data_IF_565482714045
#
_entry.id   IF_565482714045
#
_cell.length_a   1.000
_cell.length_b   1.000
_cell.length_c   1.000
_cell.angle_alpha   90.00
_cell.angle_beta   90.00
_cell.angle_gamma   90.00
#
_symmetry.space_group_name_H-M   'P 1'
#
loop_
_entity.id
_entity.type
_entity.pdbx_description
1 polymer ?
#
# COMPACT_ATOMS: atom_id res chain seq x y z
N UNK A 1 11.55 11.73 13.18
CA UNK A 1 10.92 11.35 11.31
C UNK A 1 9.54 11.05 11.75
N UNK A 2 8.80 11.06 10.24
CA UNK A 2 7.74 10.96 9.66
C UNK A 2 7.74 9.64 9.08
N UNK A 3 6.25 9.09 9.45
CA UNK A 3 6.20 7.85 8.71
C UNK A 3 4.73 8.36 7.91
N UNK A 4 4.30 8.62 6.46
CA UNK A 4 3.51 8.14 6.07
C UNK A 4 2.67 7.17 5.41
N UNK A 5 1.40 7.02 6.15
CA UNK A 5 0.84 5.31 5.89
C UNK A 5 -0.74 5.64 5.58
N UNK A 6 -0.58 4.96 4.28
CA UNK A 6 -2.17 4.68 3.63
C UNK A 6 -2.81 3.25 3.45
N UNK A 7 -4.43 3.86 3.73
CA UNK A 7 -5.41 2.81 3.42
C UNK A 7 -5.84 3.43 1.90
N UNK A 8 -6.64 2.60 1.97
CA UNK A 8 -8.10 2.95 0.58
C UNK A 8 -9.12 2.66 1.62
N UNK A 9 -10.40 3.35 0.86
CA UNK A 9 -11.53 3.69 0.73
C UNK A 9 -12.22 2.27 0.02
N UNK A 10 -13.35 1.50 0.46
CA UNK A 10 -14.33 0.21 0.12
C UNK A 10 -13.97 0.48 -1.29
N UNK A 11 -14.27 -0.49 -2.26
CA UNK A 11 -14.53 -0.64 -3.91
C UNK A 11 -15.39 -2.06 -3.80
N UNK A 12 -15.55 -1.87 -5.02
CA UNK A 12 -16.49 -3.61 -5.39
C UNK A 12 -17.35 -3.91 -4.25
N UNK A 13 -18.29 -2.78 -3.91
CA UNK A 13 -19.11 -3.24 -3.10
C UNK A 13 -19.01 -3.85 -2.03
N UNK A 14 -17.71 -3.79 -1.37
CA UNK A 14 -17.57 -3.94 0.12
C UNK A 14 -18.17 -2.76 0.67
N UNK A 15 -18.70 -2.87 1.81
CA UNK A 15 -18.66 -1.67 3.07
C UNK A 15 -17.41 -1.33 3.82
N UNK A 16 -16.26 -2.41 3.87
CA UNK A 16 -15.14 -1.57 4.25
C UNK A 16 -13.93 -1.95 3.45
N UNK A 17 -12.63 -1.75 4.02
CA UNK A 17 -11.50 -1.87 3.17
C UNK A 17 -10.59 -2.37 4.59
N UNK A 18 -10.04 -3.35 4.46
CA UNK A 18 -9.21 -3.84 6.03
C UNK A 18 -7.57 -3.05 5.61
N UNK A 19 -7.27 -2.87 4.80
CA UNK A 19 -6.28 -2.03 4.59
C UNK A 19 -6.44 -0.44 5.28
N UNK A 20 -7.43 0.08 5.38
CA UNK A 20 -7.89 1.52 6.22
C UNK A 20 -8.42 1.27 7.28
N UNK A 21 -9.11 -0.21 7.92
CA UNK A 21 -9.45 0.20 8.75
C UNK A 21 -8.45 -0.41 9.85
N UNK A 22 -7.26 -1.20 9.14
CA UNK A 22 -6.04 -1.16 10.42
C UNK A 22 -5.03 -0.19 10.20
N UNK A 23 -4.99 0.92 8.88
CA UNK A 23 -4.09 2.08 9.20
C UNK A 23 -5.17 3.10 9.92
N UNK A 24 -6.00 2.75 9.97
CA UNK A 24 -6.87 4.28 11.20
C UNK A 24 -6.39 4.00 12.73
N UNK A 25 -6.48 2.73 12.70
CA UNK A 25 -6.20 1.98 13.87
C UNK A 25 -5.06 2.26 14.51
N UNK A 26 -4.01 2.25 13.89
CA UNK A 26 -2.40 3.03 13.99
C UNK A 26 -2.48 3.66 14.97
N UNK A 27 -1.42 3.87 15.90
CA UNK A 27 -0.91 4.81 16.85
C UNK A 27 -0.64 6.19 16.37
N UNK A 28 -0.45 7.53 17.14
CA UNK A 28 -0.36 8.64 16.00
C UNK A 28 1.53 8.88 16.41
N UNK A 29 2.05 7.93 16.92
CA UNK A 29 3.81 7.88 17.29
C UNK A 29 3.77 6.31 17.35
N UNK A 30 5.00 6.05 16.86
CA UNK A 30 5.82 4.70 16.95
C UNK A 30 7.06 5.06 17.06
N UNK A 31 7.80 4.28 18.19
CA UNK A 31 9.14 4.55 18.41
C UNK A 31 9.55 6.22 18.45
N UNK A 32 8.91 7.31 18.52
CA UNK A 32 9.16 8.36 18.13
C UNK A 32 9.01 9.26 16.66
N UNK A 33 8.45 7.68 16.04
CA UNK A 33 8.12 8.58 14.55
C UNK A 33 6.63 8.95 14.58
N UNK A 34 6.48 10.19 13.98
CA UNK A 34 4.71 10.81 13.40
C UNK A 34 4.55 9.55 12.98
N UNK A 35 3.04 9.19 12.61
CA UNK A 35 2.37 8.33 11.61
C UNK A 35 1.63 9.43 11.26
N UNK A 36 1.42 9.61 9.67
CA UNK A 36 0.58 10.11 9.03
C UNK A 36 -0.38 9.05 8.55
N UNK A 37 -1.40 9.24 8.95
CA UNK A 37 -2.20 8.47 8.16
C UNK A 37 -3.13 9.31 7.10
N UNK A 38 -3.42 8.51 6.16
CA UNK A 38 -4.25 9.45 4.88
C UNK A 38 -5.06 7.78 4.39
N UNK A 39 -6.66 8.12 4.29
CA UNK A 39 -7.36 7.25 3.17
C UNK A 39 -6.98 7.68 1.76
N UNK A 40 -7.20 7.10 0.97
CA UNK A 40 -6.99 7.17 -0.32
C UNK A 40 -8.37 6.52 -1.61
N UNK A 41 -8.52 7.17 -2.32
CA UNK A 41 -9.83 6.89 -2.85
C UNK A 41 -9.34 5.76 -4.11
N UNK A 42 -10.35 4.87 -4.54
CA UNK A 42 -9.92 3.37 -5.44
C UNK A 42 -10.56 4.11 -6.36
N UNK A 43 -9.34 5.20 -7.22
CA UNK A 43 -9.60 6.05 -8.55
C UNK A 43 -8.13 6.04 -8.68
N UNK A 44 -7.79 5.54 -10.14
CA UNK A 44 -6.49 6.04 -11.03
C UNK A 44 -6.41 7.44 -11.06
N UNK A 45 -6.67 8.04 -11.26
CA UNK A 45 -6.53 9.47 -11.20
C UNK A 45 -6.61 10.26 -9.96
N UNK A 46 -7.28 9.73 -8.70
CA UNK A 46 -7.18 10.60 -7.55
C UNK A 46 -5.94 10.00 -7.06
N UNK A 47 -5.37 8.90 -7.05
CA UNK A 47 -4.00 8.45 -6.64
C UNK A 47 -3.04 9.23 -7.25
N UNK A 48 -2.63 9.29 -8.58
CA UNK A 48 -1.92 10.05 -9.10
C UNK A 48 -2.18 11.44 -8.90
N UNK A 49 -2.92 12.22 -7.98
CA UNK A 49 -3.50 13.72 -8.25
C UNK A 49 -2.84 13.67 -6.64
N UNK A 50 -3.37 13.05 -5.59
CA UNK A 50 -2.93 12.57 -4.10
C UNK A 50 -1.83 12.77 -3.66
N UNK A 51 -1.27 11.81 -3.68
CA UNK A 51 0.20 10.92 -3.69
C UNK A 51 1.15 12.15 -3.77
N UNK A 52 1.43 12.94 -5.15
CA UNK A 52 2.41 13.86 -5.15
C UNK A 52 2.35 14.75 -4.09
N UNK A 53 1.03 15.37 -4.13
CA UNK A 53 1.13 16.30 -3.28
C UNK A 53 1.06 16.26 -1.63
N UNK A 54 0.96 15.03 -1.15
CA UNK A 54 0.92 14.58 0.29
C UNK A 54 2.42 14.43 0.68
N UNK A 55 2.97 13.64 -0.75
CA UNK A 55 4.50 13.32 -0.62
C UNK A 55 5.57 14.94 -0.26
N UNK A 56 5.11 15.41 -1.09
CA UNK A 56 6.03 17.23 -1.07
C UNK A 56 5.76 17.69 0.06
N UNK A 57 4.47 17.87 0.70
CA UNK A 57 3.65 18.71 1.34
C UNK A 57 4.27 18.07 3.35
N UNK A 58 3.93 17.21 3.10
CA UNK A 58 4.35 16.10 4.84
C UNK A 58 5.70 15.95 4.55
N UNK A 59 6.67 15.66 3.60
CA UNK A 59 8.35 15.76 3.38
C UNK A 59 8.54 14.07 4.40
N UNK A 60 7.57 12.88 4.42
CA UNK A 60 8.15 12.12 5.20
C UNK A 60 9.18 11.50 4.61
N UNK A 61 9.64 10.99 6.03
CA UNK A 61 10.71 10.21 5.79
C UNK A 61 10.46 8.66 4.92
N UNK A 62 9.37 7.97 5.39
CA UNK A 62 8.74 6.94 4.55
C UNK A 62 7.52 6.48 4.22
N UNK A 63 7.50 6.25 3.34
CA UNK A 63 5.89 6.03 2.54
C UNK A 63 5.59 4.78 2.30
N UNK A 64 4.52 4.01 3.15
CA UNK A 64 3.94 2.57 3.60
C UNK A 64 2.98 2.68 3.27
N UNK A 65 2.56 2.40 1.27
CA UNK A 65 1.08 2.37 1.32
C UNK A 65 0.54 1.22 1.32
N UNK A 66 -0.92 1.04 1.86
CA UNK A 66 -1.35 0.00 1.82
C UNK A 66 -2.74 -0.38 1.19
N UNK A 67 -2.77 -1.67 0.64
CA UNK A 67 -4.11 -2.34 -0.08
C UNK A 67 -4.73 -3.49 0.09
N UNK A 68 -6.10 -3.87 -0.15
CA UNK A 68 -6.64 -5.26 -0.16
C UNK A 68 -6.17 -6.12 -1.31
N UNK A 69 -5.26 -7.35 -1.25
CA UNK A 69 -5.43 -8.57 -2.21
C UNK A 69 -6.01 -9.66 -1.77
N UNK A 70 -7.89 -9.26 -2.22
CA UNK A 70 -8.64 -10.67 -1.85
C UNK A 70 -8.43 -11.58 -2.04
N UNK A 71 -8.15 -12.64 -1.92
CA UNK A 71 -7.79 -14.12 -1.94
C UNK A 71 -6.03 -14.37 -1.62
N UNK A 72 -5.26 -13.72 -1.31
CA UNK A 72 -3.91 -13.73 -0.71
C UNK A 72 -4.09 -14.25 0.72
N UNK A 73 -3.73 -15.27 1.30
CA UNK A 73 -3.80 -15.73 2.48
C UNK A 73 -2.67 -15.21 3.61
N UNK A 74 -1.81 -13.90 3.07
CA UNK A 74 -0.58 -13.39 4.07
C UNK A 74 -0.47 -12.11 3.84
N UNK A 75 -0.13 -11.64 4.35
CA UNK A 75 0.87 -10.01 4.15
C UNK A 75 2.21 -9.77 3.17
N UNK A 76 1.82 -9.12 1.97
CA UNK A 76 2.31 -9.63 0.79
C UNK A 76 3.29 -8.15 1.30
N UNK A 77 4.80 -8.08 1.08
CA UNK A 77 5.36 -6.43 0.54
C UNK A 77 5.73 -6.51 -0.75
N UNK A 78 5.54 -5.88 -1.22
CA UNK A 78 5.39 -5.56 -3.05
C UNK A 78 6.88 -5.02 -3.32
N UNK A 79 7.22 -5.84 -4.25
CA UNK A 79 9.29 -5.48 -4.68
C UNK A 79 8.87 -4.44 -5.35
N UNK A 80 7.78 -4.65 -6.35
CA UNK A 80 7.90 -3.59 -7.76
C UNK A 80 7.07 -2.88 -8.13
N UNK A 81 6.65 -1.68 -8.50
CA UNK A 81 5.72 -0.94 -9.17
C UNK A 81 5.83 -1.11 -10.41
N UNK A 82 4.84 -1.25 -11.47
CA UNK A 82 5.27 -1.57 -12.94
C UNK A 82 4.32 0.01 -13.60
N UNK A 83 4.99 0.61 -15.12
CA UNK A 83 4.15 1.33 -15.30
C UNK A 83 2.79 1.54 -16.55
N UNK A 84 2.14 0.58 -15.73
CA UNK A 84 0.86 0.31 -16.39
C UNK A 84 -0.19 0.60 -15.84
N UNK A 85 -1.37 0.68 -16.24
CA UNK A 85 -2.38 0.57 -15.12
C UNK A 85 -3.75 -0.40 -16.76
N UNK A 86 -3.97 -1.28 -16.11
CA UNK A 86 -4.79 -2.15 -17.11
C UNK A 86 -5.68 -2.78 -15.90
N UNK A 87 -7.49 -2.85 -16.54
CA UNK A 87 -8.46 -3.31 -15.69
C UNK A 87 -9.47 -3.25 -16.53
N UNK A 88 -9.98 -4.87 -16.28
CA UNK A 88 -11.62 -5.13 -16.73
C UNK A 88 -12.54 -4.34 -15.85
N UNK A 89 -12.26 -3.78 -14.33
CA UNK A 89 -13.08 -3.32 -13.26
C UNK A 89 -13.27 -1.87 -13.78
N UNK A 90 -13.65 -1.17 -13.19
CA UNK A 90 -13.74 0.02 -13.15
C UNK A 90 -13.57 0.52 -11.99
N UNK A 91 -12.70 1.55 -11.75
CA UNK A 91 -12.55 2.37 -10.15
C UNK A 91 -13.52 3.09 -9.70
N UNK A 92 -13.59 3.38 -8.71
CA UNK A 92 -15.07 4.04 -7.99
C UNK A 92 -15.74 4.95 -8.39
N UNK A 93 -14.87 5.56 -10.12
CA UNK A 93 -15.45 6.86 -10.68
C UNK A 93 -15.68 6.23 -12.16
N UNK A 94 -15.69 5.03 -12.24
CA UNK A 94 -16.27 4.42 -13.03
C UNK A 94 -14.94 4.33 -14.53
N UNK A 95 -14.03 4.32 -14.78
CA UNK A 95 -12.76 4.25 -15.16
C UNK A 95 -12.00 3.30 -15.39
N UNK A 96 -11.81 2.74 -16.38
CA UNK A 96 -11.76 1.03 -16.88
C UNK A 96 -10.08 1.61 -17.92
N UNK A 97 -9.00 1.77 -17.40
CA UNK A 97 -7.67 1.77 -18.54
C UNK A 97 -7.84 0.15 -18.95
N UNK A 98 -6.85 0.66 -20.27
CA UNK A 98 -6.66 -0.48 -21.13
C UNK A 98 -5.10 -0.42 -21.48
N UNK A 99 -3.88 -0.94 -21.35
CA UNK A 99 -2.51 -0.83 -21.37
C UNK A 99 -2.10 0.78 -21.71
N UNK A 100 -2.98 1.39 -20.53
CA UNK A 100 -2.36 3.14 -20.32
C UNK A 100 -1.02 3.27 -19.39
N UNK A 101 -0.17 3.47 -19.29
CA UNK A 101 0.96 3.94 -18.81
C UNK A 101 0.01 4.79 -17.23
N UNK A 102 0.96 4.87 -16.34
CA UNK A 102 0.68 5.38 -14.72
C UNK A 102 1.48 6.58 -15.48
N UNK A 103 2.47 6.92 -15.80
CA UNK A 103 3.23 8.17 -16.43
C UNK A 103 3.87 8.02 -17.67
N UNK A 104 3.21 8.74 -18.76
CA UNK A 104 3.98 9.07 -20.04
C UNK A 104 5.60 9.32 -20.28
N UNK A 105 6.30 8.48 -20.87
CA UNK A 105 7.51 8.66 -20.57
C UNK A 105 8.51 8.05 -19.08
N UNK A 106 7.29 7.89 -18.58
CA UNK A 106 8.62 7.44 -17.23
C UNK A 106 8.63 6.47 -17.46
N UNK A 107 9.83 5.40 -16.54
CA UNK A 107 10.85 4.33 -16.27
C UNK A 107 9.92 3.23 -16.69
N UNK A 108 9.91 1.84 -17.06
CA UNK A 108 9.09 0.72 -16.98
C UNK A 108 8.59 0.55 -15.19
N UNK A 109 9.41 0.36 -14.52
CA UNK A 109 9.38 -0.14 -13.39
C UNK A 109 9.97 0.89 -12.67
N UNK A 110 9.75 0.71 -11.07
CA UNK A 110 10.33 1.54 -9.66
C UNK A 110 10.33 -0.49 -8.98
N UNK A 111 11.85 -0.24 -8.20
CA UNK A 111 11.44 -1.00 -7.02
C UNK A 111 11.42 -0.65 -5.71
N UNK A 112 10.70 -1.17 -4.83
CA UNK A 112 10.43 -0.42 -3.43
C UNK A 112 12.23 -0.58 -2.31
N UNK A 113 11.83 0.72 -2.06
CA UNK A 113 12.88 1.49 -1.61
C UNK A 113 13.29 1.14 0.16
N UNK A 114 11.86 0.61 0.62
CA UNK A 114 11.23 -0.07 1.84
C UNK A 114 12.22 -1.23 2.13
N UNK A 115 13.16 -1.64 3.19
CA UNK A 115 13.64 -2.80 3.65
C UNK A 115 13.06 -3.83 3.38
N UNK A 116 12.26 -4.42 2.43
CA UNK A 116 11.26 -5.57 2.19
C UNK A 116 11.52 -6.75 2.21
N UNK A 117 13.09 -7.47 2.19
CA UNK A 117 13.29 -8.28 2.90
C UNK A 117 13.39 -8.39 4.86
N UNK A 118 13.55 -7.38 4.85
CA UNK A 118 13.67 -7.30 6.93
C UNK A 118 12.08 -7.52 7.26
N UNK A 119 11.55 -6.19 6.73
CA UNK A 119 9.92 -6.32 6.95
C UNK A 119 9.24 -7.59 6.98
N UNK A 120 9.20 -8.65 6.14
CA UNK A 120 8.85 -10.13 5.92
C UNK A 120 9.79 -10.86 6.80
N UNK A 121 10.80 -10.47 6.92
CA UNK A 121 11.30 -11.49 8.54
C UNK A 121 10.74 -11.69 9.67
N UNK A 122 10.52 -9.68 9.73
CA UNK A 122 10.17 -9.83 11.37
C UNK A 122 8.53 -9.82 11.36
N UNK A 123 8.11 -9.56 10.14
CA UNK A 123 6.47 -10.32 10.45
C UNK A 123 6.69 -11.86 10.90
N UNK A 124 7.33 -12.58 10.13
CA UNK A 124 7.44 -14.21 10.41
C UNK A 124 7.58 -14.15 12.05
N UNK A 125 8.59 -13.61 12.17
CA UNK A 125 9.15 -13.56 13.91
C UNK A 125 7.65 -13.27 14.82
N UNK A 126 7.27 -12.39 14.40
CA UNK A 126 6.12 -12.07 15.29
C UNK A 126 4.90 -12.62 14.90
N UNK A 127 5.06 -13.88 14.18
CA UNK A 127 3.67 -15.19 13.70
C UNK A 127 2.71 -14.66 12.86
N UNK A 128 3.37 -13.66 12.24
CA UNK A 128 2.14 -13.03 10.84
C UNK A 128 2.61 -14.02 10.06
N UNK A 129 1.77 -14.68 9.09
CA UNK A 129 2.36 -14.96 7.35
C UNK A 129 2.30 -13.68 6.42
N UNK A 130 3.71 -13.86 5.91
CA UNK A 130 4.26 -12.74 5.42
C UNK A 130 4.99 -13.52 4.19
N UNK A 131 4.94 -12.41 2.73
CA UNK A 131 6.10 -12.94 1.72
C UNK A 131 6.18 -11.33 0.71
N UNK A 132 7.22 -11.94 0.02
CA UNK A 132 7.61 -10.97 -1.17
C UNK A 132 6.47 -11.05 -2.40
N UNK A 133 5.97 -10.20 -2.35
CA UNK A 133 4.87 -10.52 -4.16
C UNK A 133 6.28 -9.59 -5.19
N UNK A 134 5.47 -9.74 -6.02
CA UNK A 134 6.64 -9.27 -7.63
C UNK A 134 5.61 -8.99 -8.61
N UNK A 135 4.69 -8.74 -7.86
CA UNK A 135 3.37 -7.97 -8.45
C UNK A 135 2.22 -7.66 -7.89
N UNK A 136 2.29 -5.87 -8.02
CA UNK A 136 1.16 -5.15 -7.39
C UNK A 136 -0.22 -5.62 -8.38
N UNK A 137 -0.20 -6.13 -9.50
CA UNK A 137 -1.52 -5.79 -10.08
C UNK A 137 -1.34 -4.97 -11.04
N UNK A 138 -1.80 -4.61 -12.03
CA UNK A 138 -2.35 -3.62 -12.89
C UNK A 138 -3.18 -2.32 -12.49
N UNK A 139 -4.13 -2.31 -11.12
CA UNK A 139 -5.20 -1.80 -10.91
C UNK A 139 -4.15 -0.88 -9.91
N UNK A 140 -5.59 0.38 -9.50
CA UNK A 140 -5.13 1.25 -8.18
C UNK A 140 -4.06 1.23 -7.31
N UNK A 141 -3.62 -0.18 -6.70
CA UNK A 141 -2.62 -0.94 -6.02
C UNK A 141 -1.13 -0.10 -6.54
N UNK A 142 -1.13 -0.82 -7.77
CA UNK A 142 -0.20 -0.62 -8.31
C UNK A 142 0.37 0.68 -8.81
N UNK A 143 -0.88 1.28 -8.97
CA UNK A 143 -0.54 2.27 -10.19
C UNK A 143 -0.45 3.67 -8.82
N UNK A 144 -0.80 3.66 -7.54
CA UNK A 144 -0.54 4.19 -6.18
C UNK A 144 1.30 4.22 -5.51
N UNK A 145 1.28 2.65 -5.77
CA UNK A 145 2.78 2.37 -5.66
C UNK A 145 3.66 2.98 -6.56
N UNK A 146 3.34 2.74 -7.80
CA UNK A 146 4.11 4.01 -9.32
C UNK A 146 4.48 5.17 -9.20
N UNK A 147 3.58 5.62 -8.51
CA UNK A 147 2.67 7.39 -8.18
C UNK A 147 3.70 7.89 -7.30
N UNK A 148 3.98 7.20 -5.97
CA UNK A 148 4.66 7.31 -5.05
C UNK A 148 6.43 7.51 -5.16
N UNK A 149 6.34 6.10 -5.61
CA UNK A 149 7.95 5.78 -5.91
C UNK A 149 8.72 7.33 -7.41
N UNK A 150 7.68 7.04 -8.38
CA UNK A 150 8.12 8.12 -9.76
C UNK A 150 7.89 9.55 -9.00
N UNK A 151 6.87 10.09 -7.95
CA UNK A 151 7.27 11.50 -7.14
C UNK A 151 8.00 11.52 -6.59
N UNK A 152 8.79 10.48 -5.62
CA UNK A 152 10.26 10.81 -4.93
C UNK A 152 11.16 11.04 -5.58
N UNK A 153 11.23 9.97 -6.80
CA UNK A 153 12.50 9.85 -7.87
C UNK A 153 12.64 11.33 -8.35
N UNK A 154 11.70 11.72 -9.48
CA UNK A 154 11.24 13.15 -9.77
C UNK A 154 11.71 14.23 -9.22
N UNK A 155 11.19 14.30 -7.60
CA UNK A 155 11.58 15.10 -6.57
C UNK A 155 13.07 15.08 -5.82
N UNK A 156 13.84 13.81 -6.22
CA UNK A 156 15.40 13.99 -5.66
C UNK A 156 15.32 13.91 -4.41
N UNK A 157 14.15 13.06 -3.88
CA UNK A 157 14.10 13.12 -2.38
C UNK A 157 14.85 11.55 -1.65
N UNK A 158 15.02 11.67 -0.71
CA UNK A 158 15.57 10.18 0.14
C UNK A 158 14.79 9.61 0.70
N UNK A 159 13.19 10.02 0.97
CA UNK A 159 12.27 9.03 0.94
C UNK A 159 12.10 7.67 1.12
N UNK A 160 11.78 6.71 1.89
CA UNK A 160 11.63 5.31 1.52
C UNK A 160 10.46 5.23 0.94
N UNK A 161 9.85 4.41 0.07
CA UNK A 161 8.44 4.18 -0.44
C UNK A 161 8.41 2.77 -0.86
N UNK A 162 7.30 2.03 -0.64
CA UNK A 162 7.05 0.41 -0.71
C UNK A 162 5.15 0.75 -0.26
N UNK A 163 4.80 -0.43 -0.93
CA UNK A 163 3.73 -0.78 -0.68
C UNK A 163 3.40 -2.19 -0.29
N UNK A 164 2.00 -2.66 0.99
CA UNK A 164 2.05 -3.79 1.54
C UNK A 164 0.46 -4.36 1.14
N UNK A 165 0.13 -5.58 0.49
CA UNK A 165 -0.90 -5.99 0.18
C UNK A 165 -1.54 -7.05 1.30
N UNK A 166 -2.58 -6.53 1.66
CA UNK A 166 -3.34 -7.38 3.13
C UNK A 166 -4.81 -8.89 2.33
N UNK A 167 -4.58 -9.53 2.93
CA UNK A 167 -6.05 -10.49 2.87
C UNK A 167 -7.25 -9.48 2.78
N UNK A 168 -8.64 -10.62 2.37
CA UNK A 168 -9.59 -9.73 3.19
C UNK A 168 -9.79 -9.60 4.89
N UNK A 169 -10.34 -9.32 5.52
CA UNK A 169 -10.81 -9.13 6.65
C UNK A 169 -11.72 -10.53 7.16
N UNK A 170 -11.74 -10.90 8.07
CA UNK A 170 -12.82 -11.96 8.65
C UNK A 170 -13.80 -11.33 8.21
N UNK A 171 -15.04 -10.08 8.01
CA UNK A 171 -16.20 -9.51 8.00
C UNK A 171 -16.08 -9.74 6.57
N UNK A 172 -15.42 -9.50 5.41
CA UNK A 172 -15.61 -9.60 4.07
C UNK A 172 -15.63 -11.07 3.59
N UNK A 173 -15.19 -12.00 4.63
CA UNK A 173 -14.99 -13.61 4.39
C UNK A 173 -16.08 -14.17 4.60
N UNK A 174 -17.25 -13.92 5.58
CA UNK A 174 -18.12 -14.57 6.15
C UNK A 174 -18.87 -15.74 5.38
N UNK A 175 -19.48 -14.81 4.20
CA UNK A 175 -19.93 -15.90 3.08
C UNK A 175 -19.15 -16.39 1.59
N UNK A 176 -17.59 -16.07 2.02
CA UNK A 176 -16.92 -16.08 0.55
C UNK A 176 -16.05 -17.36 1.06
N UNK A 177 -15.42 -18.15 0.50
CA UNK A 177 -14.13 -19.39 1.15
C UNK A 177 -13.57 -19.20 0.51
N UNK A 178 -12.73 -17.65 1.04
CA UNK A 178 -11.88 -17.03 0.63
C UNK A 178 -10.45 -17.41 2.15
N UNK A 179 -9.17 -16.82 2.09
CA UNK A 179 -8.06 -16.53 3.45
C UNK A 179 -8.78 -15.11 3.97
N UNK A 180 -8.83 -15.02 4.99
CA UNK A 180 -9.16 -13.79 5.72
C UNK A 180 -7.92 -13.67 6.95
N UNK A 181 -7.60 -12.19 7.35
CA UNK A 181 -6.97 -12.10 8.14
C UNK A 181 -7.79 -11.65 9.37
N UNK A 182 -7.26 -11.26 10.49
CA UNK A 182 -7.92 -10.37 11.67
C UNK A 182 -7.45 -8.55 11.69
N UNK A 183 -8.12 -7.67 11.29
CA UNK A 183 -7.67 -6.47 11.32
C UNK A 183 -7.05 -5.87 12.37
N UNK A 184 -6.74 -6.76 13.87
CA UNK A 184 -5.87 -6.16 14.18
C UNK A 184 -4.61 -7.43 14.31
N UNK A 185 -4.83 -7.99 13.76
CA UNK A 185 -3.35 -8.73 12.79
C UNK A 185 -2.66 -7.83 12.05
N UNK A 186 -3.55 -7.63 11.16
CA UNK A 186 -3.56 -7.04 9.93
C UNK A 186 -2.78 -5.55 10.34
N UNK A 187 -3.37 -4.29 11.66
CA UNK A 187 -2.87 -3.24 11.88
C UNK A 187 -1.08 -3.45 13.29
N UNK A 188 -1.19 -4.57 13.64
CA UNK A 188 0.14 -5.41 14.11
C UNK A 188 0.80 -5.58 13.20
N UNK A 189 0.84 -6.13 12.06
CA UNK A 189 1.54 -5.99 10.77
C UNK A 189 2.02 -4.88 10.35
N UNK A 190 1.01 -3.50 10.48
CA UNK A 190 1.91 -2.48 9.74
C UNK A 190 2.96 -2.05 11.19
N UNK A 191 2.26 -2.00 12.12
CA UNK A 191 3.52 -1.61 13.00
C UNK A 191 4.76 -2.66 13.21
N UNK A 192 5.14 -3.92 13.09
CA UNK A 192 6.16 -4.13 12.75
C UNK A 192 6.92 -3.57 11.40
N UNK A 193 6.19 -3.67 10.50
CA UNK A 193 6.79 -3.18 9.16
C UNK A 193 7.58 -1.59 9.63
N UNK A 194 6.52 -1.07 10.48
CA UNK A 194 6.92 0.92 10.49
C UNK A 194 8.30 0.34 11.45
N UNK A 195 7.89 -0.26 12.08
CA UNK A 195 9.34 -0.27 13.03
C UNK A 195 10.40 -0.95 12.75
N UNK A 196 10.40 -1.72 12.04
CA UNK A 196 11.63 -2.35 11.01
C UNK A 196 12.02 -1.37 10.27
N UNK A 197 11.22 -0.12 8.89
CA UNK A 197 12.05 0.42 8.87
C UNK A 197 12.99 1.32 9.15
N UNK A 198 11.93 1.90 10.39
CA UNK A 198 12.48 3.37 11.14
C UNK A 198 14.29 2.44 11.48
N UNK A 199 14.27 1.25 11.43
CA UNK A 199 15.71 0.76 12.38
C UNK A 199 16.96 0.52 11.18
N UNK A 200 16.58 0.78 9.61
CA UNK A 200 17.48 0.30 8.57
C UNK A 200 17.44 2.14 7.23
#
# INVERSE_FOLDING_TARGET
MKVLVTGFEPFGGEEINPSWEAVSGLPDEIEGAEIIKRQLPVTFNGVRKILPKLIVDEKPDFVILAGQAGGRPNITVERVAINVMDSTMPDNEGFAPEDEPVFEGAPAAYFATLPIKAIVRALREAKIPAGISNTAGTYVCNTAMFTALHTIAVAGMETKAGFIHVPFSHEQALEKPRPSMAVETIRKAFEVAIRTSLRG
#
